data_IF_144783302881
#
_entry.id   IF_144783302881
#
_cell.length_a   1.000
_cell.length_b   1.000
_cell.length_c   1.000
_cell.angle_alpha   90.00
_cell.angle_beta   90.00
_cell.angle_gamma   90.00
#
_symmetry.space_group_name_H-M   'P 1'
#
loop_
_entity.id
_entity.type
_entity.pdbx_description
1 polymer ?
#
# COMPACT_ATOMS: atom_id res chain seq x y z
N UNK A 1 15.32 -10.91 -8.64
CA UNK A 1 13.82 -9.90 -9.24
C UNK A 1 14.10 -9.11 -7.61
N UNK A 2 14.16 -7.82 -7.95
CA UNK A 2 14.44 -7.11 -6.61
C UNK A 2 14.12 -5.84 -7.71
N UNK A 3 14.73 -4.55 -6.63
CA UNK A 3 14.11 -3.37 -7.40
C UNK A 3 15.12 -2.86 -8.70
N UNK A 4 14.85 -2.71 -10.03
CA UNK A 4 15.41 -2.80 -11.20
C UNK A 4 16.53 -1.45 -10.83
N UNK A 5 17.75 -1.60 -11.40
CA UNK A 5 18.72 -0.28 -11.55
C UNK A 5 18.01 0.75 -11.55
N UNK A 6 17.26 0.85 -12.69
CA UNK A 6 16.56 2.12 -13.35
C UNK A 6 15.76 2.97 -11.97
N UNK A 7 15.07 1.79 -11.14
CA UNK A 7 13.74 2.21 -10.33
C UNK A 7 15.17 2.74 -9.08
N UNK A 8 16.29 2.56 -8.95
CA UNK A 8 17.42 2.65 -7.48
C UNK A 8 17.93 4.45 -7.84
N UNK A 9 18.45 4.88 -9.13
CA UNK A 9 19.04 6.12 -9.74
C UNK A 9 18.34 7.43 -9.26
N UNK A 10 17.32 7.04 -8.43
CA UNK A 10 16.27 8.46 -8.48
C UNK A 10 16.99 8.33 -6.58
N UNK A 11 17.51 7.34 -6.15
CA UNK A 11 17.74 7.93 -4.67
C UNK A 11 19.29 7.94 -3.98
N UNK A 12 19.39 8.54 -3.00
CA UNK A 12 18.17 8.81 -2.46
C UNK A 12 17.39 10.41 -2.44
N UNK A 13 15.74 10.17 -2.16
CA UNK A 13 15.33 10.86 -2.09
C UNK A 13 14.96 12.24 -1.15
N UNK A 14 15.34 12.87 -1.01
CA UNK A 14 15.53 13.97 -0.58
C UNK A 14 14.33 15.71 -0.24
N UNK A 15 13.59 15.76 -1.03
CA UNK A 15 12.52 16.38 -1.33
C UNK A 15 11.18 15.47 -1.71
N UNK A 16 9.93 16.28 -1.87
CA UNK A 16 8.95 16.35 -2.35
C UNK A 16 8.88 15.91 -4.11
N UNK A 17 9.51 16.79 -4.53
CA UNK A 17 10.09 17.03 -5.71
C UNK A 17 10.40 15.42 -6.64
N UNK A 18 11.35 15.08 -5.41
CA UNK A 18 12.05 13.18 -5.56
C UNK A 18 11.15 12.08 -6.04
N UNK A 19 10.09 12.57 -5.05
CA UNK A 19 8.86 11.52 -4.24
C UNK A 19 8.08 11.42 -5.52
N UNK A 20 7.49 12.82 -6.24
CA UNK A 20 6.90 12.80 -7.35
C UNK A 20 7.74 12.43 -8.55
N UNK A 21 8.78 12.61 -8.82
CA UNK A 21 9.80 12.08 -10.09
C UNK A 21 9.92 10.60 -10.10
N UNK A 22 10.40 10.02 -8.54
CA UNK A 22 10.12 8.46 -8.60
C UNK A 22 8.56 7.78 -8.87
N UNK A 23 7.50 8.29 -8.39
CA UNK A 23 6.58 8.29 -9.16
C UNK A 23 5.73 8.53 -10.43
N UNK A 24 6.68 9.71 -10.87
CA UNK A 24 6.52 9.60 -12.44
C UNK A 24 6.88 8.60 -13.39
N UNK A 25 8.22 8.13 -12.84
CA UNK A 25 9.16 7.41 -13.26
C UNK A 25 8.69 5.77 -13.64
N UNK A 26 7.91 5.45 -12.33
CA UNK A 26 7.20 4.27 -11.92
C UNK A 26 6.13 4.18 -12.99
N UNK A 27 5.01 5.26 -13.03
CA UNK A 27 4.12 5.19 -13.67
C UNK A 27 4.51 5.25 -15.60
N UNK A 28 5.66 5.63 -15.43
CA UNK A 28 5.59 5.47 -16.92
C UNK A 28 6.84 4.30 -17.46
N UNK A 29 6.25 3.13 -16.44
CA UNK A 29 6.48 1.52 -16.57
C UNK A 29 5.60 0.84 -17.13
N UNK A 30 5.53 -0.14 -17.96
CA UNK A 30 4.62 -0.66 -17.78
C UNK A 30 3.54 -1.26 -16.74
N UNK A 31 4.32 -1.56 -15.21
CA UNK A 31 4.09 -1.58 -14.39
C UNK A 31 4.52 -1.18 -13.22
N UNK A 32 4.16 -0.17 -12.88
CA UNK A 32 4.83 0.75 -11.67
C UNK A 32 4.64 -0.67 -10.69
N UNK A 33 5.77 -0.52 -9.60
CA UNK A 33 5.78 -1.53 -8.55
C UNK A 33 5.07 -0.64 -6.99
N UNK A 34 4.29 -1.52 -6.49
CA UNK A 34 2.97 -0.64 -6.02
C UNK A 34 3.67 -0.92 -4.57
N UNK A 35 4.60 -2.32 -4.18
CA UNK A 35 5.09 -2.23 -3.18
C UNK A 35 6.33 -1.20 -2.74
N UNK A 36 7.12 -0.70 -4.26
CA UNK A 36 8.06 0.36 -3.70
C UNK A 36 7.46 1.98 -3.15
N UNK A 37 6.42 2.12 -3.96
CA UNK A 37 5.56 3.15 -3.66
C UNK A 37 5.14 3.38 -2.62
N UNK A 38 4.48 2.25 -2.17
CA UNK A 38 3.63 2.24 -0.70
C UNK A 38 4.64 2.37 0.60
N UNK A 39 5.94 1.48 -0.14
CA UNK A 39 6.68 1.55 1.10
C UNK A 39 7.58 3.24 1.70
N UNK A 40 7.89 3.99 0.39
CA UNK A 40 8.38 5.29 0.24
C UNK A 40 7.20 5.96 0.57
N UNK A 41 5.93 6.17 0.52
CA UNK A 41 4.66 6.96 1.00
C UNK A 41 4.66 6.51 2.34
N UNK A 42 4.08 5.32 3.20
CA UNK A 42 4.66 5.12 4.26
C UNK A 42 5.45 5.30 5.30
N UNK A 43 6.88 5.20 4.68
CA UNK A 43 8.01 6.12 5.25
C UNK A 43 8.40 7.35 5.18
N UNK A 44 7.62 8.48 4.35
CA UNK A 44 7.84 9.93 4.48
C UNK A 44 6.92 10.34 5.29
N UNK A 45 5.36 9.72 5.67
CA UNK A 45 4.03 9.83 6.03
C UNK A 45 4.40 9.98 7.75
N UNK A 46 6.04 8.30 7.70
CA UNK A 46 6.10 7.60 9.43
C UNK A 46 6.68 9.25 10.48
N UNK A 47 7.27 9.93 9.48
CA UNK A 47 8.20 11.18 9.69
C UNK A 47 7.71 12.37 9.73
N UNK A 48 6.77 12.73 8.99
CA UNK A 48 5.88 14.14 8.56
C UNK A 48 4.93 14.31 9.17
N UNK A 49 4.29 13.35 10.08
CA UNK A 49 2.80 12.95 10.35
C UNK A 49 3.18 12.20 12.08
N UNK A 50 3.64 10.64 12.00
CA UNK A 50 3.75 9.97 12.94
C UNK A 50 4.91 10.43 13.79
N UNK A 51 5.77 10.88 13.59
CA UNK A 51 6.82 11.49 14.81
C UNK A 51 8.13 12.29 13.93
N UNK A 52 7.95 13.33 14.26
CA UNK A 52 8.51 14.29 13.78
C UNK A 52 9.46 15.03 14.23
N UNK A 53 10.22 13.96 15.74
CA UNK A 53 11.44 13.95 16.21
C UNK A 53 12.62 13.87 15.23
N UNK A 54 13.33 14.78 14.62
CA UNK A 54 14.75 14.30 14.49
C UNK A 54 15.49 13.28 15.26
N UNK A 55 16.52 12.20 14.91
CA UNK A 55 16.47 11.28 15.53
C UNK A 55 17.95 11.49 15.80
N UNK A 56 18.48 12.43 16.66
CA UNK A 56 20.03 12.60 16.61
C UNK A 56 20.89 11.19 16.58
N UNK A 57 20.55 10.08 16.98
CA UNK A 57 21.35 9.25 17.49
C UNK A 57 21.26 7.65 17.06
N UNK A 58 20.81 7.92 15.31
CA UNK A 58 20.12 7.37 14.07
C UNK A 58 20.95 7.69 13.02
N UNK A 59 22.42 7.37 12.77
CA UNK A 59 22.97 7.85 11.72
C UNK A 59 22.81 7.27 10.64
N UNK A 60 21.77 6.45 10.27
CA UNK A 60 21.16 5.86 8.52
C UNK A 60 19.97 6.80 8.49
N UNK A 61 19.12 7.61 9.51
CA UNK A 61 18.27 8.43 9.25
C UNK A 61 18.63 10.20 9.49
N UNK A 62 18.54 10.40 7.54
CA UNK A 62 18.82 11.95 7.57
C UNK A 62 17.98 12.60 6.96
N UNK A 63 17.84 13.87 7.90
CA UNK A 63 16.68 14.92 7.10
C UNK A 63 16.90 16.17 6.19
N UNK A 64 16.70 16.75 5.55
CA UNK A 64 16.94 18.13 4.86
C UNK A 64 16.30 19.11 5.29
N UNK A 65 16.76 19.83 5.33
CA UNK A 65 16.26 21.12 5.40
C UNK A 65 15.57 21.76 4.63
N UNK A 66 14.25 22.21 4.35
CA UNK A 66 13.38 22.54 3.18
C UNK A 66 12.24 23.89 3.81
N UNK A 67 12.81 25.15 2.91
CA UNK A 67 11.81 26.25 2.82
C UNK A 67 10.38 25.82 3.44
N UNK A 68 10.01 26.28 5.10
CA UNK A 68 8.81 26.07 5.53
C UNK A 68 7.47 26.79 3.77
N UNK A 69 6.65 25.76 3.98
CA UNK A 69 5.36 26.69 2.98
C UNK A 69 4.84 27.81 3.73
N UNK A 70 4.17 27.76 5.14
CA UNK A 70 4.07 28.42 6.04
C UNK A 70 4.46 28.56 7.00
N UNK A 71 4.79 29.47 8.01
CA UNK A 71 4.80 31.00 7.51
C UNK A 71 6.20 31.69 7.18
N UNK A 72 6.28 32.02 6.20
CA UNK A 72 7.14 32.73 5.21
C UNK A 72 8.65 32.72 5.45
N UNK A 73 9.68 31.68 5.73
CA UNK A 73 10.64 32.00 6.61
C UNK A 73 11.04 30.97 7.63
N UNK A 74 10.02 30.15 7.81
CA UNK A 74 10.07 28.72 8.58
C UNK A 74 11.38 27.94 7.77
N UNK A 75 11.73 27.18 9.14
CA UNK A 75 12.73 25.68 8.20
C UNK A 75 11.50 24.69 8.65
N UNK A 76 11.51 23.82 7.78
CA UNK A 76 10.58 22.64 7.91
C UNK A 76 12.15 21.19 7.33
N UNK A 77 11.31 19.97 7.22
CA UNK A 77 12.50 18.98 7.33
C UNK A 77 11.66 17.83 6.23
N UNK A 78 12.92 17.53 5.52
CA UNK A 78 12.20 16.70 4.85
C UNK A 78 13.19 15.08 4.94
N UNK A 79 12.27 14.46 5.54
CA UNK A 79 12.73 12.75 5.63
C UNK A 79 13.04 12.13 4.27
N UNK A 80 14.84 12.15 4.57
CA UNK A 80 15.60 11.50 3.32
C UNK A 80 15.54 10.14 3.23
N UNK A 81 14.76 9.74 2.34
CA UNK A 81 14.73 8.27 1.85
C UNK A 81 15.92 7.93 1.17
N UNK A 82 16.83 6.78 2.14
CA UNK A 82 17.84 6.63 1.78
C UNK A 82 17.59 4.98 0.96
N UNK A 83 18.40 4.86 0.10
CA UNK A 83 17.99 3.42 -1.01
C UNK A 83 18.22 2.03 -0.21
N UNK A 84 19.25 2.12 1.09
CA UNK A 84 19.52 0.96 1.80
C UNK A 84 17.99 0.94 2.47
N UNK A 85 17.56 1.80 3.32
CA UNK A 85 16.84 1.86 4.20
C UNK A 85 15.44 1.04 3.21
N UNK A 86 15.06 1.89 2.00
CA UNK A 86 13.77 1.32 1.29
C UNK A 86 14.09 0.36 0.86
N UNK A 87 15.03 -0.07 0.42
CA UNK A 87 15.81 -1.74 0.31
C UNK A 87 15.62 -2.62 0.77
N UNK A 88 16.04 -2.49 1.93
CA UNK A 88 15.83 -4.05 3.73
C UNK A 88 14.47 -3.49 3.34
N UNK A 89 13.37 -2.42 3.58
CA UNK A 89 12.10 -2.72 3.86
C UNK A 89 11.73 -3.60 2.47
N UNK A 90 11.86 -3.54 1.37
CA UNK A 90 11.31 -3.95 0.14
C UNK A 90 11.56 -5.37 0.13
N UNK A 91 13.19 -5.51 0.92
CA UNK A 91 13.19 -7.26 1.08
C UNK A 91 12.87 -7.75 2.05
N UNK A 92 12.01 -7.53 2.47
CA UNK A 92 11.86 -8.02 3.96
C UNK A 92 10.15 -8.42 3.39
N UNK A 93 9.86 -7.27 3.41
CA UNK A 93 8.21 -7.95 2.27
C UNK A 93 8.38 -8.73 1.41
N UNK A 94 9.00 -8.36 0.37
CA UNK A 94 9.27 -9.96 -0.26
C UNK A 94 9.46 -11.00 -0.18
N UNK A 95 10.62 -11.09 1.04
CA UNK A 95 10.97 -12.58 1.75
C UNK A 95 10.01 -12.96 1.93
N UNK A 96 8.98 -12.09 2.94
CA UNK A 96 8.49 -12.53 3.70
C UNK A 96 7.37 -13.63 2.86
N UNK A 97 6.94 -12.52 1.76
CA UNK A 97 5.34 -13.33 0.74
C UNK A 97 6.16 -14.22 0.31
N UNK A 98 7.23 -14.38 -0.39
CA UNK A 98 7.65 -15.65 -1.28
C UNK A 98 8.15 -16.56 -0.45
N UNK A 99 8.35 -16.44 1.15
CA UNK A 99 8.80 -17.51 1.87
C UNK A 99 7.51 -18.34 2.50
N UNK A 100 6.18 -17.65 2.27
CA UNK A 100 5.08 -17.60 2.92
C UNK A 100 4.02 -18.77 1.82
N UNK A 101 4.64 -18.18 0.58
CA UNK A 101 3.42 -18.78 -0.86
C UNK A 101 4.33 -19.40 -1.46
N UNK A 102 4.05 -20.74 -1.89
CA UNK A 102 5.03 -21.27 -2.50
C UNK A 102 4.01 -21.72 -4.17
N UNK A 103 4.15 -21.08 -5.16
CA UNK A 103 3.36 -21.35 -6.38
C UNK A 103 3.11 -22.10 -7.16
N UNK A 104 3.97 -23.20 -6.42
CA UNK A 104 4.14 -24.39 -7.49
C UNK A 104 2.87 -25.61 -6.93
N UNK A 105 2.10 -25.09 -5.39
CA UNK A 105 1.09 -25.45 -5.22
C UNK A 105 -0.14 -25.15 -5.78
N UNK A 106 0.03 -23.98 -6.96
CA UNK A 106 -1.06 -23.28 -7.08
C UNK A 106 -0.82 -22.82 -8.84
N UNK A 107 -1.27 -24.10 -9.66
CA UNK A 107 -0.47 -23.67 -10.88
C UNK A 107 -1.40 -22.72 -11.79
N UNK A 108 -1.24 -22.39 -12.53
CA UNK A 108 -1.58 -20.97 -13.14
C UNK A 108 -1.96 -21.28 -14.81
N UNK A 109 -3.56 -22.29 -15.06
CA UNK A 109 -3.69 -22.25 -16.07
C UNK A 109 -3.93 -20.96 -16.82
N UNK A 110 -3.05 -21.04 -18.05
CA UNK A 110 -3.85 -19.61 -18.88
C UNK A 110 -3.41 -18.53 -18.42
N UNK A 111 -2.61 -18.29 -17.74
CA UNK A 111 -1.64 -17.31 -16.90
C UNK A 111 -2.10 -16.63 -15.70
N UNK A 112 -3.39 -16.85 -15.37
CA UNK A 112 -4.37 -16.73 -14.64
C UNK A 112 -4.27 -17.14 -13.21
N UNK A 113 -4.48 -16.27 -11.81
CA UNK A 113 -4.26 -16.59 -10.68
C UNK A 113 -5.68 -17.50 -10.20
N UNK A 114 -5.40 -18.76 -9.26
CA UNK A 114 -6.51 -19.20 -8.58
C UNK A 114 -7.17 -18.33 -7.43
N UNK A 115 -8.59 -18.86 -7.00
CA UNK A 115 -9.02 -18.28 -5.76
C UNK A 115 -8.66 -18.94 -4.56
N UNK A 116 -7.97 -20.04 -4.42
CA UNK A 116 -7.13 -20.58 -3.49
C UNK A 116 -5.67 -20.04 -3.33
N UNK A 117 -4.89 -19.47 -4.61
CA UNK A 117 -3.86 -18.79 -4.19
C UNK A 117 -4.40 -17.49 -4.14
N UNK A 118 -5.31 -16.23 -4.22
CA UNK A 118 -5.68 -14.78 -3.61
C UNK A 118 -5.83 -15.38 -1.99
N UNK A 119 -6.44 -16.55 -1.44
CA UNK A 119 -6.77 -16.53 -0.54
C UNK A 119 -6.02 -16.95 0.39
N UNK A 120 -4.86 -17.75 -0.24
CA UNK A 120 -3.24 -17.69 0.45
C UNK A 120 -2.51 -16.49 0.69
N UNK A 121 -2.55 -15.43 0.06
CA UNK A 121 -1.72 -13.95 -0.09
C UNK A 121 -2.62 -13.54 0.89
N UNK A 122 -4.12 -13.64 0.88
CA UNK A 122 -5.19 -12.81 1.72
C UNK A 122 -4.64 -13.29 3.42
N UNK A 123 -4.04 -14.58 3.96
CA UNK A 123 -4.20 -15.24 4.70
C UNK A 123 -2.74 -14.98 5.44
N UNK A 124 -1.89 -14.88 4.57
CA UNK A 124 -0.29 -14.78 4.90
C UNK A 124 -0.14 -13.06 5.55
N UNK A 125 -0.86 -12.25 4.35
CA UNK A 125 -1.32 -10.37 5.02
C UNK A 125 -1.82 -10.71 6.42
N UNK A 126 -3.21 -11.36 6.81
CA UNK A 126 -3.65 -11.14 7.76
C UNK A 126 -2.88 -12.02 9.23
N UNK A 127 -2.36 -12.83 8.73
CA UNK A 127 -1.51 -14.07 9.93
C UNK A 127 -0.18 -13.21 10.24
N UNK A 128 0.07 -11.98 9.86
CA UNK A 128 1.33 -11.44 9.89
C UNK A 128 0.80 -10.28 10.69
N UNK A 129 -0.50 -9.44 10.64
CA UNK A 129 -1.38 -8.78 11.50
C UNK A 129 -1.04 -9.11 13.18
N UNK A 130 -0.71 -7.92 13.69
CA UNK A 130 -0.64 -7.78 15.07
C UNK A 130 -1.89 -8.41 16.19
N UNK A 131 -2.04 -9.22 16.60
CA UNK A 131 -3.75 -9.32 17.28
C UNK A 131 -4.80 -8.67 17.82
N UNK A 132 -4.05 -7.30 18.52
CA UNK A 132 -4.57 -6.33 19.07
C UNK A 132 -4.14 -5.02 18.49
N UNK A 133 -4.68 -4.65 18.30
CA UNK A 133 -4.67 -2.98 17.46
C UNK A 133 -6.01 -2.13 17.44
N UNK A 134 -6.00 -0.97 17.36
CA UNK A 134 -7.20 -0.14 17.12
C UNK A 134 -6.90 -0.18 15.31
N UNK A 135 -7.96 -0.59 14.69
CA UNK A 135 -8.15 -1.01 13.04
C UNK A 135 -8.50 0.45 12.48
N UNK A 136 -8.91 1.54 12.85
CA UNK A 136 -9.31 2.84 12.32
C UNK A 136 -8.30 3.57 12.95
N UNK A 137 -6.93 3.32 13.20
CA UNK A 137 -5.83 4.10 13.45
C UNK A 137 -5.60 5.13 12.42
N UNK A 138 -5.29 5.86 12.43
CA UNK A 138 -4.06 7.12 11.42
C UNK A 138 -2.95 6.15 10.96
N UNK A 139 -2.43 6.03 9.69
CA UNK A 139 -1.01 5.98 9.36
C UNK A 139 -0.45 4.25 9.55
N UNK A 140 -1.84 3.75 9.33
CA UNK A 140 -1.89 2.02 9.21
C UNK A 140 -1.76 1.46 8.02
N UNK A 141 -2.12 2.82 6.53
CA UNK A 141 -2.12 1.83 5.13
C UNK A 141 -1.32 1.86 4.26
N UNK A 142 -0.33 1.84 4.82
CA UNK A 142 1.08 1.67 3.93
C UNK A 142 1.42 0.19 4.43
N UNK A 143 2.63 -0.29 3.36
CA UNK A 143 3.18 -1.38 3.46
C UNK A 143 4.60 -1.23 4.31
N UNK A 144 4.94 0.10 4.46
CA UNK A 144 5.74 0.78 5.48
C UNK A 144 5.08 0.17 7.07
N UNK A 145 3.81 0.40 7.50
CA UNK A 145 3.07 0.43 8.68
C UNK A 145 2.81 -1.41 8.94
N UNK A 146 2.62 -2.43 7.53
CA UNK A 146 2.61 -3.74 7.65
C UNK A 146 4.47 -3.96 8.25
N UNK A 147 5.31 -3.85 7.80
CA UNK A 147 6.78 -4.15 7.55
C UNK A 147 7.40 -3.92 9.32
N UNK A 148 7.09 -2.43 9.35
CA UNK A 148 7.68 -1.60 10.56
C UNK A 148 6.56 -2.27 11.97
N UNK A 149 5.56 -2.19 12.47
CA UNK A 149 4.60 -2.19 12.57
C UNK A 149 3.62 -3.69 12.86
N UNK A 150 3.40 -4.25 12.16
CA UNK A 150 2.76 -5.54 11.95
C UNK A 150 1.12 -4.83 11.86
N UNK A 151 0.19 -4.09 11.61
CA UNK A 151 -0.69 -3.08 11.78
C UNK A 151 -1.25 -2.23 10.06
N UNK A 152 -1.84 -2.90 9.47
CA UNK A 152 -3.09 -2.50 8.82
C UNK A 152 -4.48 -1.84 8.80
N UNK A 153 -5.15 -1.08 8.34
CA UNK A 153 -6.62 -0.82 8.38
C UNK A 153 -7.44 -1.70 7.07
N UNK A 154 -8.65 -2.01 7.09
CA UNK A 154 -9.45 -2.72 5.95
C UNK A 154 -8.86 -3.05 4.24
N UNK A 155 -9.00 -1.06 3.76
CA UNK A 155 -8.50 -1.41 3.12
C UNK A 155 -6.59 -1.88 2.24
N UNK A 156 -5.90 -1.28 3.56
CA UNK A 156 -4.32 -1.22 3.12
C UNK A 156 -4.13 -2.83 3.45
N UNK A 157 -5.19 -3.89 3.80
CA UNK A 157 -5.11 -5.39 3.55
C UNK A 157 -5.34 -5.72 2.12
N UNK A 158 -6.38 -5.00 1.91
CA UNK A 158 -6.85 -5.57 0.16
C UNK A 158 -5.76 -4.60 -0.77
N UNK A 159 -5.19 -3.82 -0.52
CA UNK A 159 -4.02 -3.17 -0.82
C UNK A 159 -2.57 -3.99 -0.80
N UNK A 160 -2.45 -4.48 0.20
CA UNK A 160 -1.37 -5.45 0.83
C UNK A 160 -1.46 -6.70 -0.07
N UNK A 161 -2.57 -7.07 -0.03
CA UNK A 161 -2.60 -8.53 -0.95
C UNK A 161 -1.98 -8.17 -2.57
N UNK A 162 -2.92 -6.96 -3.13
CA UNK A 162 -3.01 -6.62 -4.38
C UNK A 162 -0.80 -7.04 -5.15
N UNK A 163 -0.60 -5.48 -3.75
CA UNK A 163 1.30 -5.48 -3.72
C UNK A 163 1.78 -6.53 -3.80
N UNK A 164 1.77 -7.69 -2.89
CA UNK A 164 1.82 -9.22 -2.69
C UNK A 164 2.20 -9.63 -3.91
N UNK A 165 0.68 -10.29 -4.16
CA UNK A 165 0.33 -10.76 -5.42
C UNK A 165 1.29 -10.06 -7.12
N UNK A 166 1.22 -8.77 -7.23
CA UNK A 166 2.08 -8.19 -8.02
C UNK A 166 3.46 -8.86 -8.10
N UNK A 167 4.42 -8.96 -6.56
CA UNK A 167 5.45 -9.30 -6.31
C UNK A 167 5.91 -10.56 -6.54
N UNK A 168 4.84 -11.31 -6.61
CA UNK A 168 4.56 -12.63 -7.16
C UNK A 168 4.53 -13.13 -8.60
N UNK A 169 4.32 -11.75 -9.45
CA UNK A 169 4.26 -12.03 -11.13
C UNK A 169 2.73 -12.52 -11.06
N UNK A 170 1.42 -12.02 -9.97
CA UNK A 170 0.19 -12.41 -10.53
C UNK A 170 -0.46 -11.18 -10.80
N UNK A 171 0.26 -11.12 -12.53
CA UNK A 171 -0.49 -9.81 -13.40
C UNK A 171 -1.63 -9.75 -13.13
N UNK A 172 -2.94 -11.06 -13.36
CA UNK A 172 -4.24 -10.93 -13.28
C UNK A 172 -5.40 -9.89 -12.14
N UNK A 173 -4.75 -10.26 -10.96
CA UNK A 173 -5.09 -9.90 -9.31
C UNK A 173 -5.13 -8.24 -8.99
N UNK A 174 -6.02 -7.69 -9.63
CA UNK A 174 -6.17 -6.27 -9.42
C UNK A 174 -7.32 -5.94 -7.81
N UNK A 175 -7.18 -4.79 -7.65
CA UNK A 175 -7.71 -3.50 -6.96
C UNK A 175 -9.16 -3.61 -7.37
N UNK A 176 -10.22 -3.81 -6.38
CA UNK A 176 -11.51 -3.27 -6.18
C UNK A 176 -11.70 -2.47 -5.02
N UNK A 177 -12.73 -1.63 -5.48
CA UNK A 177 -12.99 -0.39 -4.52
C UNK A 177 -14.55 -0.18 -4.81
N UNK A 178 -15.60 -0.03 -3.70
CA UNK A 178 -16.69 0.54 -3.42
C UNK A 178 -16.23 1.49 -2.53
N UNK A 179 -17.22 2.71 -2.12
CA UNK A 179 -16.99 3.73 -1.63
C UNK A 179 -16.99 3.53 -0.08
N UNK A 180 -16.90 2.63 0.38
CA UNK A 180 -16.54 1.95 1.99
C UNK A 180 -15.90 0.35 2.55
N UNK A 181 -15.59 -0.08 0.87
CA UNK A 181 -15.19 -1.29 1.06
C UNK A 181 -14.09 -1.44 0.22
N UNK A 182 -13.22 -2.45 0.17
CA UNK A 182 -12.39 -2.82 -0.72
C UNK A 182 -12.02 -4.61 -0.70
N UNK A 183 -11.72 -5.26 -1.85
CA UNK A 183 -11.71 -6.68 -2.18
C UNK A 183 -10.66 -6.57 -3.58
N UNK A 184 -10.52 -7.57 -3.72
CA UNK A 184 -9.83 -8.41 -5.32
C UNK A 184 -10.50 -8.34 -6.37
N UNK A 185 -10.42 -8.45 -7.43
CA UNK A 185 -10.71 -8.67 -8.99
C UNK A 185 -9.56 -9.95 -9.83
N UNK A 186 -9.87 -11.32 -9.88
CA UNK A 186 -8.93 -11.70 -10.43
C UNK A 186 -9.45 -12.74 -11.52
N UNK A 187 -8.23 -13.68 -12.35
CA UNK A 187 -8.76 -14.81 -12.90
C UNK A 187 -9.16 -14.87 -14.51
N UNK A 188 -9.85 -15.47 -15.13
CA UNK A 188 -9.95 -14.76 -16.64
C UNK A 188 -10.67 -13.70 -16.79
N UNK A 189 -10.11 -12.79 -17.65
CA UNK A 189 -10.54 -11.03 -18.21
C UNK A 189 -11.28 -10.49 -16.48
N UNK A 190 -10.44 -10.98 -15.54
CA UNK A 190 -11.02 -10.19 -14.28
C UNK A 190 -12.20 -10.41 -14.03
N UNK A 191 -12.74 -11.03 -14.04
CA UNK A 191 -14.10 -11.39 -13.73
C UNK A 191 -14.62 -12.01 -12.41
N UNK A 192 -13.80 -12.70 -11.54
CA UNK A 192 -13.82 -13.25 -10.18
C UNK A 192 -13.35 -12.27 -9.27
N UNK A 193 -13.89 -12.44 -8.29
CA UNK A 193 -14.12 -11.18 -6.98
C UNK A 193 -13.52 -12.44 -5.60
N UNK A 194 -12.88 -11.83 -5.02
CA UNK A 194 -12.78 -12.45 -3.57
C UNK A 194 -12.54 -11.55 -2.46
N UNK A 195 -13.09 -11.56 -1.74
CA UNK A 195 -13.09 -11.00 -0.08
C UNK A 195 -11.77 -11.53 0.50
N UNK A 196 -11.12 -10.18 0.79
CA UNK A 196 -9.26 -10.16 1.46
C UNK A 196 -9.03 -9.55 2.32
N UNK A 197 -9.97 -9.00 2.92
CA UNK A 197 -9.93 -8.35 4.29
C UNK A 197 -11.38 -7.91 4.68
N UNK A 198 -11.55 -7.27 6.01
CA UNK A 198 -12.75 -7.64 7.12
C UNK A 198 -13.20 -6.46 6.51
N UNK A 199 -14.87 -6.05 6.63
CA UNK A 199 -15.38 -5.06 6.60
C UNK A 199 -16.13 -4.54 7.87
N UNK A 200 -15.93 -3.61 8.64
CA UNK A 200 -16.50 -3.20 9.96
C UNK A 200 -16.00 -3.52 11.36
N UNK A 201 -16.82 -3.26 11.79
CA UNK A 201 -16.65 -3.91 13.63
C UNK A 201 -17.66 -5.16 13.28
N UNK A 202 -17.39 -6.75 14.25
CA UNK A 202 -18.61 -7.12 13.99
C UNK A 202 -18.53 -8.17 13.04
N UNK A 203 -18.45 -8.05 12.20
CA UNK A 203 -19.08 -9.17 10.84
C UNK A 203 -18.24 -10.52 10.18
N UNK A 204 -19.10 -10.91 10.36
CA UNK A 204 -18.51 -12.44 10.18
C UNK A 204 -17.36 -12.23 8.91
N UNK A 205 -16.17 -13.07 9.26
CA UNK A 205 -15.16 -13.02 8.26
C UNK A 205 -15.37 -13.92 6.48
N UNK A 206 -15.46 -12.88 5.64
CA UNK A 206 -15.50 -13.33 4.53
C UNK A 206 -14.63 -14.00 3.22
N UNK A 207 -13.85 -13.68 3.74
CA UNK A 207 -12.21 -13.72 3.22
C UNK A 207 -12.39 -15.02 1.93
N UNK A 208 -12.24 -15.06 0.78
CA UNK A 208 -12.30 -16.01 -0.09
C UNK A 208 -13.52 -15.92 -0.89
N UNK A 209 -14.67 -15.52 -0.39
CA UNK A 209 -15.70 -15.92 -0.67
C UNK A 209 -15.94 -14.73 -2.28
N UNK A 210 -17.05 -14.54 -2.78
CA UNK A 210 -17.61 -13.91 -3.82
C UNK A 210 -18.04 -12.43 -3.05
N UNK A 211 -18.11 -11.45 -4.12
CA UNK A 211 -19.01 -10.47 -3.21
C UNK A 211 -20.58 -10.76 -3.98
N UNK A 212 -21.21 -11.73 -4.97
CA UNK A 212 -22.05 -11.70 -5.69
C UNK A 212 -23.54 -11.57 -4.89
N UNK A 213 -23.67 -12.03 -3.84
CA UNK A 213 -24.63 -12.09 -2.54
C UNK A 213 -25.10 -10.36 -2.21
N UNK A 214 -24.02 -9.84 -2.29
CA UNK A 214 -23.93 -8.36 -1.75
C UNK A 214 -24.46 -7.48 -2.67
N UNK A 215 -24.02 -7.52 -4.30
CA UNK A 215 -24.32 -6.61 -5.45
C UNK A 215 -25.74 -7.64 -5.77
N UNK A 216 -26.03 -8.52 -5.42
CA UNK A 216 -27.56 -8.90 -5.83
C UNK A 216 -28.59 -8.38 -4.71
N UNK A 217 -28.86 -8.46 -3.77
CA UNK A 217 -29.41 -7.49 -2.34
C UNK A 217 -29.08 -6.20 -3.01
N UNK A 218 -28.46 -5.67 -3.98
CA UNK A 218 -28.32 -4.07 -3.99
C UNK A 218 -27.72 -3.34 -3.16
N UNK A 219 -26.81 -3.59 -1.86
CA UNK A 219 -26.20 -3.42 -1.01
C UNK A 219 -25.62 -2.11 -1.44
N UNK A 220 -25.68 -0.45 -0.97
CA UNK A 220 -24.85 0.52 -1.22
C UNK A 220 -23.27 -0.24 -1.37
N UNK A 221 -22.73 -0.67 -0.05
CA UNK A 221 -21.42 -1.65 -0.31
C UNK A 221 -20.77 -2.04 -1.22
N UNK A 222 -21.47 -2.49 -1.82
CA UNK A 222 -21.22 -3.80 -3.54
C UNK A 222 -21.58 -2.53 -4.77
N UNK A 223 -22.37 -1.21 -4.54
CA UNK A 223 -23.00 -0.45 -5.55
C UNK A 223 -23.50 -1.08 -6.80
N UNK A 224 -23.87 -2.26 -6.05
CA UNK A 224 -25.33 -3.00 -7.47
C UNK A 224 -24.19 -2.99 -8.52
N UNK A 225 -22.91 -3.76 -8.02
CA UNK A 225 -21.75 -4.43 -9.11
C UNK A 225 -21.10 -3.04 -10.14
N UNK A 226 -21.47 -1.69 -9.94
CA UNK A 226 -21.02 -0.52 -10.64
C UNK A 226 -19.73 -0.10 -9.34
N UNK A 227 -19.11 -0.84 -8.67
CA UNK A 227 -17.46 -0.63 -7.93
C UNK A 227 -16.43 -0.47 -8.90
N UNK A 228 -15.74 0.03 -8.13
CA UNK A 228 -14.38 0.38 -9.69
C UNK A 228 -13.29 -0.85 -9.24
N UNK A 229 -13.38 -0.96 -10.97
CA UNK A 229 -11.94 -1.95 -11.23
C UNK A 229 -10.65 -1.50 -11.48
N UNK A 230 -9.68 -1.69 -10.44
CA UNK A 230 -8.56 -0.63 -10.65
C UNK A 230 -7.73 -1.76 -11.81
N UNK A 231 -7.05 -1.03 -12.07
CA UNK A 231 -5.69 -1.04 -13.17
C UNK A 231 -4.61 -0.57 -12.31
N UNK A 232 -3.46 -0.73 -12.62
CA UNK A 232 -2.04 -0.49 -11.47
C UNK A 232 -2.27 0.77 -11.18
N UNK A 233 -2.40 1.78 -12.04
CA UNK A 233 -2.21 3.16 -12.38
C UNK A 233 -3.19 3.49 -11.72
N UNK A 234 -4.91 2.99 -11.53
CA UNK A 234 -5.43 3.12 -10.33
C UNK A 234 -5.33 2.97 -9.60
N UNK A 235 -4.10 1.71 -8.67
CA UNK A 235 -4.00 1.29 -7.46
C UNK A 235 -2.80 2.39 -7.21
N UNK A 236 -2.38 2.77 -8.27
CA UNK A 236 -1.13 4.11 -7.46
C UNK A 236 -1.86 5.24 -7.13
N UNK A 237 -3.26 5.04 -8.05
CA UNK A 237 -3.93 6.68 -7.38
C UNK A 237 -4.56 6.50 -6.24
N UNK A 238 -5.14 5.37 -5.80
CA UNK A 238 -5.27 4.55 -4.23
C UNK A 238 -4.45 4.92 -3.27
N UNK A 239 -3.38 4.69 -3.44
CA UNK A 239 -2.48 4.94 -2.28
C UNK A 239 -1.93 6.07 -2.38
N UNK A 240 -1.99 7.03 -3.43
CA UNK A 240 -1.76 8.51 -3.24
C UNK A 240 -2.81 9.33 -2.38
N UNK A 241 -4.45 8.61 -2.57
CA UNK A 241 -5.23 9.24 -2.13
C UNK A 241 -5.55 8.59 -0.55
N UNK A 242 -4.72 7.47 -0.02
CA UNK A 242 -4.63 7.00 1.32
C UNK A 242 -3.80 7.24 2.70
N UNK A 243 -2.48 8.69 1.47
CA UNK A 243 -1.71 9.63 1.93
C UNK A 243 -2.79 10.22 3.12
N UNK A 244 -2.43 10.28 4.61
CA UNK A 244 -3.21 10.98 5.50
C UNK A 244 -2.31 11.93 6.44
N UNK A 245 -2.68 13.45 5.88
CA UNK A 245 -1.45 14.36 6.31
C UNK A 245 -1.95 14.36 7.72
N UNK A 246 -2.94 14.18 8.88
CA UNK A 246 -3.37 14.29 9.91
C UNK A 246 -2.46 13.81 10.85
N UNK A 247 -1.78 15.02 11.93
CA UNK A 247 -0.87 14.97 13.13
C UNK A 247 -1.52 14.27 13.72
N UNK A 248 -2.81 15.22 14.40
CA UNK A 248 -2.93 15.31 15.71
C UNK A 248 -4.73 15.77 14.70
N UNK A 249 -5.91 15.89 15.96
CA UNK A 249 -7.10 16.17 15.68
C UNK A 249 -6.92 17.65 14.79
N UNK A 250 -6.22 18.45 15.35
CA UNK A 250 -6.00 20.45 15.34
C UNK A 250 -4.91 20.36 14.22
N UNK A 251 -4.07 19.45 13.48
CA UNK A 251 -3.08 19.81 12.57
C UNK A 251 -2.91 18.81 11.80
N UNK A 252 -2.63 19.23 10.31
CA UNK A 252 -2.28 18.48 9.22
C UNK A 252 -0.64 18.85 8.86
N UNK A 253 -0.10 17.73 8.16
CA UNK A 253 1.38 18.41 7.44
C UNK A 253 1.03 18.91 6.67
N UNK A 254 1.81 20.43 6.12
CA UNK A 254 1.44 20.94 4.78
C UNK A 254 2.29 20.25 3.99
N UNK A 255 3.38 19.27 4.10
CA UNK A 255 4.15 18.64 3.41
C UNK A 255 3.79 17.80 2.74
N UNK A 256 3.02 17.07 3.62
CA UNK A 256 1.80 15.51 3.17
C UNK A 256 0.84 16.10 2.44
N UNK A 257 0.48 17.13 2.66
CA UNK A 257 -0.75 17.94 2.02
C UNK A 257 -0.14 18.09 0.38
N UNK A 258 0.89 18.87 0.38
CA UNK A 258 1.49 19.22 -0.70
C UNK A 258 2.24 18.00 -1.67
N UNK A 259 2.41 16.98 -0.91
CA UNK A 259 2.85 15.76 -1.46
C UNK A 259 1.85 15.27 -2.24
N UNK A 260 0.54 15.20 -1.61
CA UNK A 260 -0.56 14.23 -2.75
C UNK A 260 -1.30 15.14 -3.33
N UNK A 261 -1.07 16.91 -3.21
CA UNK A 261 -1.74 17.26 -4.52
C UNK A 261 -1.27 17.51 -5.98
#
# INVERSE_FOLDING_TARGET
>A
MGLKAAQKTLFPLRSIDDVVRLFAAELGREEPDLVLLSLVLGFVEHFLAVNRVIPTNVPELTFQPSPAPDPPGGLTYFPVADLSIIAALYARFTAQIRGAVDLSLYPREGGVSSRELVKKVSDVIWNSLSRSYFKDRAHIQSLFSFITGTKLDSSGVAFAVVGACQALGLRDVHLALSEDHAWVVFGPNGEQTAEVTWHGKGNEDRRGQTVNAGVAERSWLYLKGSYMRCDRKMEVAFMVCAINPSIDLHTDSLELLQLQQ
#
